data_IF_629540017238
#
_entry.id   IF_629540017238
#
_cell.length_a   1.000
_cell.length_b   1.000
_cell.length_c   1.000
_cell.angle_alpha   90.00
_cell.angle_beta   90.00
_cell.angle_gamma   90.00
#
_symmetry.space_group_name_H-M   'P 1'
#
loop_
_entity.id
_entity.type
_entity.pdbx_description
1 polymer ?
#
# COMPACT_ATOMS: atom_id res chain seq x y z
N UNK A 1 -1.15 -5.46 13.70
CA UNK A 1 -1.20 -5.77 12.20
C UNK A 1 -0.30 -4.98 11.71
N UNK A 2 0.65 -5.16 10.89
CA UNK A 2 1.48 -4.96 10.13
C UNK A 2 1.14 -4.50 8.77
N UNK A 3 1.76 -3.22 8.29
CA UNK A 3 2.05 -2.59 6.64
C UNK A 3 3.58 -3.10 6.41
N UNK A 4 3.49 -4.31 5.29
CA UNK A 4 4.37 -4.37 4.82
C UNK A 4 4.75 -4.67 2.88
N UNK A 5 5.63 -4.55 2.39
CA UNK A 5 5.68 -4.82 0.93
C UNK A 5 6.34 -6.13 0.60
N UNK A 6 5.54 -7.06 0.09
CA UNK A 6 6.15 -8.18 -0.60
C UNK A 6 7.18 -8.50 -1.19
N UNK A 7 8.44 -8.86 -0.60
CA UNK A 7 10.15 -9.25 -0.66
C UNK A 7 9.53 -10.52 -1.62
N UNK A 8 9.05 -11.65 -1.19
CA UNK A 8 9.37 -12.71 -2.12
C UNK A 8 8.08 -13.48 -2.01
N UNK A 9 7.61 -14.11 -2.90
CA UNK A 9 6.44 -15.37 -2.74
C UNK A 9 7.10 -16.57 -2.99
N UNK A 10 7.01 -17.70 -2.28
CA UNK A 10 8.01 -19.04 -2.21
C UNK A 10 6.84 -20.07 -3.02
N UNK A 11 6.72 -20.60 -3.99
CA UNK A 11 5.49 -21.21 -4.05
C UNK A 11 5.72 -22.85 -4.26
N UNK A 12 5.49 -23.62 -3.90
CA UNK A 12 6.03 -25.12 -3.88
C UNK A 12 5.74 -25.71 -4.95
N UNK A 13 6.75 -26.48 -5.35
CA UNK A 13 7.53 -26.85 -6.86
C UNK A 13 6.63 -27.58 -7.33
N UNK A 14 6.03 -28.60 -6.36
CA UNK A 14 4.61 -29.57 -6.79
C UNK A 14 3.25 -29.22 -7.33
N UNK A 15 3.14 -27.38 -6.70
CA UNK A 15 2.08 -26.69 -6.74
C UNK A 15 1.97 -25.35 -7.24
N UNK A 16 2.17 -25.29 -8.67
CA UNK A 16 2.41 -23.79 -8.80
C UNK A 16 1.23 -22.98 -8.44
N UNK A 17 -0.03 -23.40 -7.96
CA UNK A 17 -1.34 -22.60 -7.63
C UNK A 17 -0.61 -22.21 -5.88
N UNK A 18 -0.27 -23.10 -5.13
CA UNK A 18 0.19 -22.95 -3.99
C UNK A 18 1.13 -22.46 -3.55
N UNK A 19 1.36 -20.85 -2.62
CA UNK A 19 2.04 -20.46 -2.09
C UNK A 19 2.43 -20.81 -1.15
N UNK A 20 3.24 -21.27 -0.55
CA UNK A 20 3.78 -21.58 0.68
C UNK A 20 4.44 -20.63 1.99
N UNK A 21 5.15 -19.60 1.34
CA UNK A 21 5.58 -18.39 2.22
C UNK A 21 5.73 -17.12 1.54
N UNK A 22 5.21 -16.26 2.55
CA UNK A 22 5.70 -14.77 1.75
C UNK A 22 6.27 -14.26 2.76
N UNK A 23 7.27 -13.79 2.00
CA UNK A 23 8.16 -12.50 3.33
C UNK A 23 7.61 -11.32 3.28
N UNK A 24 7.59 -10.65 3.72
CA UNK A 24 6.58 -9.31 4.13
C UNK A 24 7.85 -8.35 4.62
N UNK A 25 8.46 -7.36 4.06
CA UNK A 25 9.37 -6.61 4.43
C UNK A 25 8.55 -5.32 5.15
N UNK A 26 8.70 -5.02 6.51
CA UNK A 26 7.44 -4.11 6.98
C UNK A 26 8.03 -2.60 7.23
N UNK A 27 6.81 -1.63 7.22
CA UNK A 27 6.99 -0.24 7.08
C UNK A 27 6.56 0.33 8.89
N UNK A 28 7.25 1.03 8.99
CA UNK A 28 6.88 1.88 10.51
C UNK A 28 6.34 3.32 10.29
N UNK A 29 5.26 3.32 11.02
CA UNK A 29 4.73 5.05 10.96
C UNK A 29 5.54 5.57 11.93
N UNK A 30 5.80 7.13 10.97
CA UNK A 30 6.43 7.69 11.75
C UNK A 30 5.41 8.97 12.94
N UNK A 31 5.83 9.53 14.15
CA UNK A 31 5.02 10.11 14.93
C UNK A 31 4.17 11.22 14.73
N UNK A 32 4.54 11.49 13.17
CA UNK A 32 3.15 13.00 12.54
C UNK A 32 3.47 12.78 11.30
N UNK A 33 2.08 13.73 10.87
CA UNK A 33 1.54 13.50 9.69
C UNK A 33 2.92 14.54 8.89
N UNK A 34 2.49 13.89 7.47
CA UNK A 34 2.94 14.52 6.27
C UNK A 34 2.72 16.40 6.57
N UNK A 35 3.63 17.44 6.58
CA UNK A 35 3.03 18.67 7.09
C UNK A 35 2.57 19.47 6.26
N UNK A 36 2.66 18.86 4.97
CA UNK A 36 2.04 19.68 3.18
C UNK A 36 0.52 18.81 2.93
N UNK A 37 1.14 17.43 3.22
CA UNK A 37 -0.22 16.42 2.98
C UNK A 37 -1.33 16.17 3.70
N UNK A 38 -0.63 16.07 5.18
CA UNK A 38 -1.64 15.47 6.18
C UNK A 38 -1.69 14.09 6.28
N UNK A 39 -1.12 13.39 5.45
CA UNK A 39 -0.93 12.05 5.57
C UNK A 39 -0.25 11.21 6.39
N UNK A 40 -0.69 9.79 6.90
CA UNK A 40 0.45 8.95 7.26
C UNK A 40 1.85 9.10 6.74
N UNK A 41 2.97 9.23 7.40
CA UNK A 41 4.10 9.02 6.54
C UNK A 41 4.58 7.13 7.27
N UNK A 42 5.34 6.82 6.18
CA UNK A 42 5.77 5.53 6.95
C UNK A 42 7.50 5.47 6.41
N UNK A 43 8.26 4.45 7.01
CA UNK A 43 9.35 4.14 6.71
C UNK A 43 9.96 2.43 7.09
N UNK A 44 10.42 2.54 5.08
CA UNK A 44 10.65 1.12 4.77
C UNK A 44 11.75 1.03 6.37
N UNK A 45 11.22 -0.25 7.11
CA UNK A 45 12.02 -1.39 8.06
C UNK A 45 13.34 -1.81 7.14
N UNK A 46 13.93 -2.42 8.01
CA UNK A 46 14.97 -3.63 8.11
C UNK A 46 14.37 -4.83 8.25
N UNK A 47 12.96 -4.76 9.17
CA UNK A 47 12.06 -6.01 9.79
C UNK A 47 11.08 -6.81 8.54
N UNK A 48 11.82 -8.00 8.93
CA UNK A 48 10.46 -8.81 8.21
C UNK A 48 10.10 -9.94 8.57
N UNK A 49 8.55 -10.18 7.85
CA UNK A 49 7.58 -11.15 8.76
C UNK A 49 7.35 -11.98 7.77
N UNK A 50 7.67 -13.57 8.22
CA UNK A 50 7.32 -14.49 7.08
C UNK A 50 6.28 -15.21 7.20
N UNK A 51 5.15 -15.05 6.46
CA UNK A 51 4.08 -15.54 6.53
C UNK A 51 3.55 -16.86 5.85
N UNK A 52 3.35 -18.18 6.88
CA UNK A 52 3.55 -19.53 6.16
C UNK A 52 2.15 -19.48 5.62
N UNK A 53 1.56 -19.78 4.45
CA UNK A 53 0.38 -19.75 4.08
C UNK A 53 -0.01 -21.27 3.97
N UNK A 54 -0.12 -22.10 5.23
CA UNK A 54 0.01 -23.13 5.25
C UNK A 54 -1.67 -22.79 5.96
N UNK A 55 -2.64 -23.34 4.77
CA UNK A 55 -4.02 -24.20 4.91
C UNK A 55 -3.40 -25.33 5.41
N UNK A 56 -4.34 -25.09 7.23
CA UNK A 56 -4.16 -26.60 7.72
C UNK A 56 -5.74 -26.87 7.66
N UNK A 57 -5.93 -28.17 6.77
CA UNK A 57 -7.04 -28.82 6.80
C UNK A 57 -6.81 -29.99 7.88
N UNK A 58 -7.58 -29.28 9.12
CA UNK A 58 -7.36 -31.27 10.22
C UNK A 58 -8.54 -31.32 10.03
N UNK A 59 -9.04 -32.56 9.29
CA UNK A 59 -10.15 -33.17 9.84
C UNK A 59 -9.61 -34.44 10.77
N UNK A 60 -10.51 -34.35 12.49
CA UNK A 60 -10.19 -35.04 13.03
C UNK A 60 -11.11 -35.57 13.49
N UNK A 61 -11.53 -36.83 13.56
CA UNK A 61 -12.62 -37.93 13.73
C UNK A 61 -12.80 -37.68 15.29
N UNK A 62 -13.55 -37.19 16.08
CA UNK A 62 -13.56 -37.83 17.35
C UNK A 62 -13.47 -36.80 18.41
N UNK A 63 -13.12 -35.26 18.72
CA UNK A 63 -13.85 -34.68 19.99
C UNK A 63 -13.43 -32.84 19.75
N UNK A 64 -14.13 -32.74 19.84
CA UNK A 64 -14.17 -30.86 19.63
C UNK A 64 -13.53 -29.90 20.18
N UNK A 65 -12.13 -29.66 20.32
CA UNK A 65 -11.45 -28.76 21.14
C UNK A 65 -10.70 -27.68 19.65
N UNK A 66 -11.44 -26.89 19.14
CA UNK A 66 -11.01 -25.89 17.87
C UNK A 66 -9.62 -25.03 18.91
N UNK A 67 -8.37 -25.91 18.43
CA UNK A 67 -7.31 -24.55 19.00
C UNK A 67 -6.79 -24.19 17.33
N UNK A 68 -7.77 -22.25 17.04
CA UNK A 68 -6.92 -22.04 16.14
C UNK A 68 -5.62 -21.85 16.14
N UNK A 69 -5.21 -22.27 15.07
CA UNK A 69 -3.12 -21.96 14.87
C UNK A 69 -3.45 -20.93 13.78
N UNK A 70 -2.33 -19.85 14.01
CA UNK A 70 -2.62 -18.78 13.86
C UNK A 70 -2.17 -18.86 12.23
N UNK A 71 -3.76 -18.24 11.67
CA UNK A 71 -3.82 -17.49 10.28
C UNK A 71 -3.30 -16.13 10.01
N UNK A 72 -2.16 -16.17 9.78
CA UNK A 72 -1.26 -14.81 9.14
C UNK A 72 -1.72 -14.65 7.76
N UNK A 73 -2.81 -14.05 7.69
CA UNK A 73 -3.28 -13.97 6.29
C UNK A 73 -2.64 -12.47 5.58
N UNK A 74 -2.68 -12.30 4.40
CA UNK A 74 -3.05 -10.53 3.56
C UNK A 74 -3.89 -10.17 3.77
N UNK A 75 -4.71 -9.41 4.26
CA UNK A 75 -6.03 -8.42 4.60
C UNK A 75 -6.16 -7.66 3.31
N UNK A 76 -5.62 -7.27 3.23
CA UNK A 76 -5.51 -6.27 1.84
C UNK A 76 -4.77 -5.53 1.53
N UNK A 77 -4.58 -5.09 0.29
CA UNK A 77 -3.65 -4.31 -0.62
C UNK A 77 -3.88 -2.52 0.38
N UNK A 78 -2.60 -2.31 0.21
CA UNK A 78 -2.82 -0.71 0.90
C UNK A 78 -1.66 -0.31 -0.43
N UNK A 79 -2.55 1.48 -0.48
CA UNK A 79 -2.20 2.40 -1.71
C UNK A 79 -0.27 3.10 -0.99
N UNK A 80 0.42 2.57 -0.91
CA UNK A 80 1.55 3.58 -0.68
C UNK A 80 2.71 4.22 -1.85
N UNK A 81 3.01 5.57 -1.26
CA UNK A 81 3.70 6.43 -2.14
C UNK A 81 5.00 6.59 -1.87
N UNK A 82 5.76 6.91 -2.61
CA UNK A 82 7.27 7.33 -2.12
C UNK A 82 7.07 9.03 -1.38
N UNK A 83 7.57 9.36 -1.08
CA UNK A 83 7.51 10.77 0.12
C UNK A 83 8.82 11.40 -1.21
N UNK A 84 8.53 11.63 -2.77
CA UNK A 84 9.14 12.27 -3.39
C UNK A 84 9.43 14.14 -3.07
N UNK A 85 8.06 14.59 -2.63
CA UNK A 85 8.37 15.91 -1.71
C UNK A 85 9.62 15.68 -1.38
N UNK A 86 9.49 15.38 0.36
CA UNK A 86 10.66 15.62 1.16
C UNK A 86 11.98 14.79 0.19
N UNK A 87 11.72 14.13 -0.53
CA UNK A 87 12.78 13.55 -0.94
C UNK A 87 13.54 13.98 -2.36
N UNK A 88 12.54 15.16 -2.70
CA UNK A 88 13.00 16.28 -3.92
C UNK A 88 13.18 15.15 -5.17
N UNK A 89 12.43 14.34 -5.66
CA UNK A 89 12.66 13.41 -6.97
C UNK A 89 12.13 14.42 -7.77
N UNK A 90 13.33 14.31 -8.92
CA UNK A 90 13.09 15.71 -9.59
C UNK A 90 13.37 15.07 -11.03
N UNK A 91 14.22 14.18 -10.93
CA UNK A 91 14.83 13.28 -12.40
C UNK A 91 13.66 12.58 -12.79
N UNK A 92 13.71 12.59 -14.16
CA UNK A 92 12.65 11.59 -15.04
C UNK A 92 13.58 11.04 -16.00
N UNK A 93 12.71 9.33 -16.24
CA UNK A 93 12.96 8.85 -17.11
C UNK A 93 11.79 8.36 -17.89
N UNK A 94 12.22 7.65 -18.57
CA UNK A 94 11.07 7.29 -20.00
C UNK A 94 10.46 5.40 -19.96
N UNK A 95 9.05 5.53 -19.28
CA UNK A 95 8.94 3.94 -19.17
C UNK A 95 8.05 4.03 -20.64
N UNK A 96 8.32 2.83 -21.44
CA UNK A 96 7.13 1.96 -22.56
C UNK A 96 5.70 2.01 -21.81
N UNK A 97 4.83 2.09 -22.35
CA UNK A 97 3.69 2.52 -22.15
C UNK A 97 3.37 0.99 -22.44
N UNK A 98 2.08 -0.02 -21.63
CA UNK A 98 1.61 -0.66 -21.75
C UNK A 98 0.19 -0.47 -22.39
N UNK A 99 -0.78 -1.27 -23.14
CA UNK A 99 -2.20 -1.02 -22.67
C UNK A 99 -2.41 -2.83 -23.36
N UNK A 100 -3.28 -2.99 -22.27
CA UNK A 100 -4.31 -4.30 -22.18
C UNK A 100 -2.48 -5.57 -21.91
N UNK A 101 -1.40 -5.25 -21.45
CA UNK A 101 -0.29 -5.75 -21.36
C UNK A 101 0.30 -6.13 -23.36
N UNK A 102 -0.01 -5.47 -24.21
CA UNK A 102 0.72 -5.13 -25.31
C UNK A 102 1.01 -4.42 -25.35
N UNK A 103 2.55 -4.33 -25.16
CA UNK A 103 3.63 -3.28 -25.50
C UNK A 103 3.28 -2.47 -26.87
N UNK A 104 3.09 -1.15 -26.35
CA UNK A 104 2.99 -0.07 -27.42
C UNK A 104 3.68 0.74 -27.59
N UNK A 105 3.90 1.23 -29.22
CA UNK A 105 5.32 2.30 -29.66
C UNK A 105 5.22 3.64 -28.53
N UNK A 106 4.31 3.97 -27.44
CA UNK A 106 4.42 5.31 -27.19
C UNK A 106 5.39 5.15 -25.64
N UNK A 107 5.94 5.86 -25.20
CA UNK A 107 6.38 6.24 -24.12
C UNK A 107 5.96 7.43 -23.23
N UNK A 108 6.51 7.26 -21.84
CA UNK A 108 5.51 8.17 -21.02
C UNK A 108 7.31 8.51 -19.98
N UNK A 109 7.00 9.33 -19.97
CA UNK A 109 7.52 10.34 -18.71
C UNK A 109 7.08 9.66 -17.19
N UNK A 110 7.83 8.92 -16.40
CA UNK A 110 8.20 9.09 -15.09
C UNK A 110 9.20 9.52 -14.05
N UNK A 111 8.67 9.74 -13.04
CA UNK A 111 9.64 10.27 -12.13
C UNK A 111 10.42 9.38 -11.32
N UNK A 112 11.35 9.37 -11.71
CA UNK A 112 12.92 8.54 -11.08
C UNK A 112 12.99 8.54 -9.50
N UNK A 113 12.22 7.51 -8.57
CA UNK A 113 12.47 8.20 -7.40
C UNK A 113 14.00 8.18 -7.00
N UNK A 114 14.77 8.62 -5.94
CA UNK A 114 15.82 8.56 -5.20
C UNK A 114 15.67 6.80 -4.11
N UNK A 115 16.30 6.35 -3.73
CA UNK A 115 16.34 5.39 -3.19
C UNK A 115 16.09 5.51 -1.32
N UNK A 116 15.21 6.64 -1.25
CA UNK A 116 15.08 6.96 -0.12
C UNK A 116 13.79 5.76 0.43
N UNK A 117 14.35 5.54 2.24
CA UNK A 117 12.69 5.09 2.33
C UNK A 117 11.76 5.12 2.60
N UNK A 118 11.57 6.69 2.64
CA UNK A 118 10.44 7.30 3.44
C UNK A 118 9.26 7.59 2.35
N UNK A 119 8.35 6.94 2.64
CA UNK A 119 6.76 7.07 2.25
C UNK A 119 5.60 7.43 2.97
N UNK A 120 4.25 7.29 1.92
CA UNK A 120 3.54 8.17 2.44
C UNK A 120 2.05 7.16 2.33
N UNK A 121 1.59 6.87 3.68
CA UNK A 121 0.14 5.85 3.45
C UNK A 121 -0.82 6.72 2.55
N UNK A 122 -2.07 6.34 1.61
CA UNK A 122 -2.96 6.43 1.13
C UNK A 122 -3.85 6.73 2.37
N UNK A 123 -4.44 6.89 3.42
CA UNK A 123 -5.57 6.80 4.33
C UNK A 123 -7.21 6.82 3.90
N UNK A 124 -7.08 7.15 2.53
CA UNK A 124 -8.71 7.65 2.46
C UNK A 124 -8.84 6.77 1.08
N UNK A 125 -8.00 5.75 0.93
CA UNK A 125 -8.63 4.02 -0.02
C UNK A 125 -10.09 3.88 0.24
N UNK A 126 -10.76 3.57 -0.58
CA UNK A 126 -12.40 3.23 -0.79
C UNK A 126 -12.60 2.18 -0.18
N UNK A 127 -11.65 0.81 -0.63
CA UNK A 127 -11.70 -0.62 -0.67
C UNK A 127 -11.55 -0.76 0.66
N UNK A 128 -11.04 -0.47 2.00
CA UNK A 128 -9.69 -0.90 2.79
C UNK A 128 -9.96 -0.04 3.71
N UNK A 129 -10.80 0.87 3.47
CA UNK A 129 -10.28 2.26 4.59
C UNK A 129 -10.57 1.94 6.53
N UNK A 130 -11.15 0.72 6.61
CA UNK A 130 -11.42 0.29 7.45
C UNK A 130 -10.14 -0.55 8.31
N UNK A 131 -9.48 -1.06 7.21
CA UNK A 131 -8.56 -1.80 7.53
C UNK A 131 -7.18 -1.11 7.72
N UNK A 132 -6.96 -0.31 7.10
CA UNK A 132 -5.74 1.04 7.13
C UNK A 132 -6.42 1.54 8.37
N UNK A 133 -7.76 2.33 8.62
CA UNK A 133 -7.91 3.33 10.05
C UNK A 133 -7.85 1.91 11.18
N UNK A 134 -7.73 0.85 11.35
CA UNK A 134 -7.13 0.12 12.26
C UNK A 134 -5.84 0.06 12.47
N UNK A 135 -4.89 0.15 12.02
CA UNK A 135 -3.40 -0.45 11.59
C UNK A 135 -2.41 1.03 11.97
N UNK A 136 -3.78 2.60 11.38
CA UNK A 136 -2.98 3.53 11.43
C UNK A 136 -2.97 4.01 12.71
N UNK A 137 -1.62 4.60 13.79
CA UNK A 137 -2.10 5.19 15.21
C UNK A 137 -3.10 6.24 15.37
N UNK A 138 -3.84 6.44 16.34
CA UNK A 138 -4.77 7.04 16.32
C UNK A 138 -4.64 8.80 16.38
N UNK A 139 -2.87 8.96 17.05
CA UNK A 139 -2.80 10.44 16.50
C UNK A 139 -2.43 10.44 15.11
N UNK A 140 -2.49 10.23 13.82
CA UNK A 140 -2.05 9.90 12.85
C UNK A 140 -3.60 9.85 11.67
N UNK A 141 -4.86 9.76 12.95
CA UNK A 141 -5.85 9.75 12.48
C UNK A 141 -6.47 11.37 12.30
N UNK A 142 -6.63 11.96 11.05
CA UNK A 142 -7.02 13.01 10.95
C UNK A 142 -8.51 13.06 9.99
N UNK A 143 -9.25 13.87 10.50
CA UNK A 143 -10.36 13.67 10.03
C UNK A 143 -10.25 14.39 8.28
N UNK A 144 -10.79 13.91 6.80
CA UNK A 144 -10.53 14.00 5.96
C UNK A 144 -10.79 15.51 5.73
N UNK A 145 -10.05 16.07 5.06
CA UNK A 145 -10.56 17.62 4.51
C UNK A 145 -11.72 17.49 4.00
N UNK A 146 -12.87 17.78 5.16
CA UNK A 146 -14.15 18.25 4.75
C UNK A 146 -14.05 19.73 3.37
N UNK A 147 -13.96 19.48 2.16
CA UNK A 147 -14.24 20.64 1.20
C UNK A 147 -15.97 21.44 1.68
N UNK A 148 -15.90 22.26 2.51
CA UNK A 148 -17.04 22.86 3.16
C UNK A 148 -17.40 23.21 1.87
N UNK A 149 -17.52 23.66 1.06
CA UNK A 149 -17.92 24.25 -0.42
C UNK A 149 -17.36 23.14 -1.58
N UNK A 150 -18.47 22.43 -2.31
CA UNK A 150 -17.74 21.26 -3.14
C UNK A 150 -17.98 22.00 -4.37
N UNK A 151 -18.94 23.01 -4.64
CA UNK A 151 -19.57 23.38 -5.30
C UNK A 151 -18.64 24.74 -5.73
N UNK A 152 -18.04 24.99 -5.14
CA UNK A 152 -16.63 26.19 -5.41
C UNK A 152 -15.96 25.19 -5.59
N UNK A 153 -15.33 24.52 -5.46
CA UNK A 153 -13.63 23.91 -5.94
C UNK A 153 -14.30 23.10 -7.47
N UNK A 154 -15.39 22.47 -7.31
CA UNK A 154 -15.68 22.25 -8.63
C UNK A 154 -15.77 22.92 -9.84
N UNK A 155 -16.10 24.51 -9.49
CA UNK A 155 -16.39 25.53 -10.37
C UNK A 155 -15.27 25.95 -10.63
N UNK A 156 -14.32 25.93 -9.73
CA UNK A 156 -12.45 27.00 -9.98
C UNK A 156 -11.55 25.93 -10.67
N UNK A 157 -12.05 24.44 -10.33
CA UNK A 157 -11.31 23.33 -11.34
C UNK A 157 -11.60 23.53 -12.62
N UNK A 158 -13.23 23.94 -13.10
CA UNK A 158 -13.57 23.71 -14.32
C UNK A 158 -13.43 25.12 -15.00
N UNK A 159 -12.82 26.03 -14.23
CA UNK A 159 -12.53 27.28 -14.79
C UNK A 159 -11.09 26.92 -15.61
N UNK A 160 -9.94 26.86 -14.66
CA UNK A 160 -8.72 26.12 -14.48
C UNK A 160 -8.44 25.23 -16.07
N UNK A 161 -9.16 24.56 -16.10
CA UNK A 161 -8.87 23.49 -17.11
C UNK A 161 -9.44 24.60 -18.65
N UNK A 162 -10.38 25.42 -18.62
CA UNK A 162 -10.85 26.28 -19.75
C UNK A 162 -9.57 27.37 -20.19
N UNK A 163 -8.52 27.48 -19.01
CA UNK A 163 -7.63 28.87 -19.23
C UNK A 163 -6.71 28.44 -19.49
N UNK A 164 -6.23 26.89 -19.78
CA UNK A 164 -5.29 25.54 -20.32
C UNK A 164 -5.28 25.64 -21.93
#
# INVERSE_FOLDING_TARGET
>A
MYIGRIREILILSSDHLKVEHVALQCFSFTETLHPSLHLPCLDLTNNEVFLSAAISYHCLPSRLHILWVSSCRILCSVNIQHNCIDSGCTNTGQQPVYQEQTLTSRSRCIVQHKPTPHYILNAYSIHNYDYIRLVTPDTLHKTPLRVTNVAEVQALAVWQMREK
#
